data_IF_424248627997
#
_entry.id   IF_424248627997
#
_cell.length_a   1.000
_cell.length_b   1.000
_cell.length_c   1.000
_cell.angle_alpha   90.00
_cell.angle_beta   90.00
_cell.angle_gamma   90.00
#
_symmetry.space_group_name_H-M   'P 1'
#
loop_
_entity.id
_entity.type
_entity.pdbx_description
1 polymer ?
#
# COMPACT_ATOMS: atom_id res chain seq x y z
N UNK A 1 -6.34 16.20 11.40
CA UNK A 1 -7.11 16.04 9.64
C UNK A 1 -7.29 17.16 9.60
N UNK A 2 -6.23 17.33 8.25
CA UNK A 2 -6.21 18.81 7.88
C UNK A 2 -7.40 19.29 7.13
N UNK A 3 -7.46 20.66 7.42
CA UNK A 3 -8.80 21.17 7.56
C UNK A 3 -9.00 21.61 5.71
N UNK A 4 -8.64 20.86 4.86
CA UNK A 4 -9.28 20.39 3.51
C UNK A 4 -10.74 20.05 3.36
N UNK A 5 -11.46 20.52 2.50
CA UNK A 5 -13.05 20.31 2.07
C UNK A 5 -12.87 19.11 1.13
N UNK A 6 -14.30 18.67 1.45
CA UNK A 6 -14.70 17.33 1.14
C UNK A 6 -14.36 16.75 -0.53
N UNK A 7 -14.15 18.07 -1.55
CA UNK A 7 -13.79 17.86 -2.58
C UNK A 7 -12.41 17.80 -2.67
N UNK A 8 -12.09 18.13 -2.43
CA UNK A 8 -10.00 17.76 -1.63
C UNK A 8 -9.56 16.34 -1.36
N UNK A 9 -10.39 16.17 -0.35
CA UNK A 9 -10.09 14.71 0.24
C UNK A 9 -10.50 13.57 -0.55
N UNK A 10 -11.52 13.86 -1.08
CA UNK A 10 -11.98 12.46 -2.52
C UNK A 10 -11.05 12.22 -3.59
N UNK A 11 -10.35 13.35 -3.67
CA UNK A 11 -9.02 13.05 -4.73
C UNK A 11 -7.56 12.78 -4.03
N UNK A 12 -7.62 13.29 -2.71
CA UNK A 12 -6.15 13.22 -2.43
C UNK A 12 -5.71 11.96 -1.12
N UNK A 13 -6.36 12.14 -0.32
CA UNK A 13 -6.34 11.60 0.96
C UNK A 13 -5.94 9.60 0.67
N UNK A 14 -5.01 9.26 1.34
CA UNK A 14 -4.63 7.74 1.15
C UNK A 14 -3.42 8.13 0.05
N UNK A 15 -3.50 8.78 -0.83
CA UNK A 15 -2.30 8.82 -1.95
C UNK A 15 -1.44 10.44 -1.61
N UNK A 16 -1.14 11.07 -0.30
CA UNK A 16 -0.95 12.58 -0.70
C UNK A 16 0.97 12.84 -1.25
N UNK A 17 1.46 11.56 -1.24
CA UNK A 17 2.70 11.32 -1.76
C UNK A 17 2.68 10.50 -3.25
N UNK A 18 3.55 10.94 -4.41
CA UNK A 18 3.26 10.00 -5.37
C UNK A 18 4.38 8.85 -5.33
N UNK A 19 3.87 7.76 -6.18
CA UNK A 19 4.77 6.54 -6.19
C UNK A 19 6.13 6.43 -5.72
N UNK A 20 6.45 6.21 -5.09
CA UNK A 20 7.81 5.93 -4.44
C UNK A 20 9.34 5.94 -5.20
N UNK A 21 8.77 4.69 -6.14
CA UNK A 21 9.38 4.18 -7.14
C UNK A 21 9.27 4.70 -8.71
N UNK A 22 8.31 5.77 -9.11
CA UNK A 22 8.36 5.94 -10.29
C UNK A 22 7.85 7.12 -10.52
N UNK A 23 7.69 8.31 -9.14
CA UNK A 23 6.89 9.20 -9.37
C UNK A 23 5.59 9.48 -10.00
N UNK A 24 5.01 8.13 -10.27
CA UNK A 24 3.84 8.29 -10.54
C UNK A 24 2.69 8.83 -9.54
N UNK A 25 2.02 10.09 -10.71
CA UNK A 25 0.53 10.79 -9.47
C UNK A 25 -0.54 9.63 -9.10
N UNK A 26 -1.05 8.87 -10.72
CA UNK A 26 -1.89 8.29 -10.67
C UNK A 26 -1.62 6.71 -9.74
N UNK A 27 -2.05 6.53 -9.00
CA UNK A 27 -1.92 5.28 -8.41
C UNK A 27 -1.71 3.67 -8.86
N UNK A 28 -0.68 3.04 -8.88
CA UNK A 28 -0.61 1.94 -9.97
C UNK A 28 -1.76 1.30 -9.44
N UNK A 29 -1.88 -0.05 -10.55
CA UNK A 29 -2.65 -0.92 -10.68
C UNK A 29 -1.72 -2.32 -10.06
N UNK A 30 -1.58 -2.77 -8.33
CA UNK A 30 -0.86 -3.79 -8.33
C UNK A 30 -2.01 -5.17 -8.51
N UNK A 31 -1.71 -5.49 -9.98
CA UNK A 31 -2.33 -6.52 -9.94
C UNK A 31 -1.33 -8.15 -10.21
N UNK A 32 -1.61 -8.34 -8.60
CA UNK A 32 -0.73 -9.32 -8.25
C UNK A 32 -1.50 -9.92 -7.21
N UNK A 33 -1.20 -11.81 -7.19
CA UNK A 33 -1.95 -12.20 -6.29
C UNK A 33 -1.34 -12.38 -5.07
N UNK A 34 0.41 -12.35 -4.99
CA UNK A 34 1.77 -12.40 -4.30
C UNK A 34 2.09 -11.21 -4.44
N UNK A 35 3.30 -11.36 -3.08
CA UNK A 35 4.36 -10.31 -2.83
C UNK A 35 5.82 -11.21 -2.22
N UNK A 36 6.59 -10.57 -2.51
CA UNK A 36 7.88 -11.53 -2.93
C UNK A 36 8.47 -10.95 -1.23
N UNK A 37 8.57 -11.96 -0.19
CA UNK A 37 9.69 -11.69 1.14
C UNK A 37 10.93 -11.33 0.66
N UNK A 38 11.84 -10.94 2.05
CA UNK A 38 13.35 -10.56 1.30
C UNK A 38 13.75 -11.64 1.51
N UNK A 39 13.07 -11.94 3.07
CA UNK A 39 14.19 -13.28 3.36
C UNK A 39 13.12 -14.18 4.12
N UNK A 40 13.51 -15.37 5.54
CA UNK A 40 12.37 -16.12 5.83
C UNK A 40 11.71 -15.44 7.08
N UNK A 41 12.73 -14.81 7.89
CA UNK A 41 12.86 -13.89 9.02
C UNK A 41 11.29 -12.72 9.14
N UNK A 42 11.77 -12.06 7.72
CA UNK A 42 10.71 -11.13 7.37
C UNK A 42 9.34 -11.75 7.09
N UNK A 43 9.18 -13.09 6.45
CA UNK A 43 8.01 -13.76 6.11
C UNK A 43 7.20 -13.58 7.48
N UNK A 44 8.22 -14.62 8.38
CA UNK A 44 7.27 -14.68 9.65
C UNK A 44 7.27 -13.64 10.49
N UNK A 45 8.02 -12.68 10.81
CA UNK A 45 7.19 -11.06 10.98
C UNK A 45 6.08 -10.58 10.61
N UNK A 46 5.68 -11.10 9.13
CA UNK A 46 4.65 -10.19 8.07
C UNK A 46 3.39 -11.68 8.92
N UNK A 47 3.52 -12.14 9.05
CA UNK A 47 2.25 -13.44 9.62
C UNK A 47 2.14 -13.74 11.23
N UNK A 48 3.09 -13.09 11.93
CA UNK A 48 2.71 -12.95 13.13
C UNK A 48 2.16 -11.33 13.24
N UNK A 49 2.19 -10.69 12.53
CA UNK A 49 2.04 -9.27 12.29
C UNK A 49 2.99 -8.24 13.21
N UNK A 50 4.05 -8.09 13.40
CA UNK A 50 5.05 -7.27 14.03
C UNK A 50 5.79 -6.53 13.11
N UNK A 51 5.87 -7.09 11.29
CA UNK A 51 5.71 -6.22 10.29
C UNK A 51 4.56 -6.06 9.09
N UNK A 52 4.31 -4.77 9.38
CA UNK A 52 2.83 -4.29 8.53
C UNK A 52 3.26 -4.38 7.17
N UNK A 53 1.92 -4.82 6.69
CA UNK A 53 2.01 -4.84 4.87
C UNK A 53 1.63 -6.28 4.34
N UNK A 54 1.77 -6.12 2.87
CA UNK A 54 1.19 -7.27 2.41
C UNK A 54 1.92 -8.66 2.48
N UNK A 55 0.54 -9.41 2.53
CA UNK A 55 1.40 -11.09 2.45
C UNK A 55 0.84 -12.00 1.34
N UNK A 56 -0.73 -11.60 1.13
CA UNK A 56 -0.99 -11.82 -0.35
C UNK A 56 -2.56 -11.26 -1.23
N UNK A 57 -2.66 -11.55 -2.07
CA UNK A 57 -3.53 -9.96 -2.60
C UNK A 57 -5.22 -10.83 -2.11
N UNK A 58 -5.11 -11.94 -1.55
CA UNK A 58 -6.80 -12.11 -0.91
C UNK A 58 -7.22 -11.33 0.45
N UNK A 59 -5.81 -10.95 1.29
CA UNK A 59 -6.10 -10.48 2.41
C UNK A 59 -5.46 -8.87 2.73
N UNK A 60 -4.59 -8.72 1.49
CA UNK A 60 -4.08 -7.25 1.34
C UNK A 60 -4.00 -6.84 -0.28
N UNK A 61 -4.39 -5.79 -0.54
CA UNK A 61 -3.57 -5.17 -1.50
C UNK A 61 -3.67 -3.86 -2.32
N UNK A 62 -2.42 -3.20 -2.31
CA UNK A 62 -2.21 -2.00 -2.72
C UNK A 62 -2.98 -0.74 -2.93
N UNK A 63 -3.91 -1.57 -4.06
CA UNK A 63 -4.49 -0.47 -4.88
C UNK A 63 -5.86 -0.64 -3.98
N UNK A 64 -6.49 -1.20 -2.81
CA UNK A 64 -7.80 -1.46 -2.63
C UNK A 64 -8.09 -0.51 -1.49
#
# INVERSE_FOLDING_TARGET
MSDYKFETLQLHVGQEQADSATGSRAVPIYQTTSYVFRDSAHAAARFDLSDAGNIYGRLTNSTQ
#
